data_IF_812107774899
#
_entry.id   IF_812107774899
#
_cell.length_a   1.000
_cell.length_b   1.000
_cell.length_c   1.000
_cell.angle_alpha   90.00
_cell.angle_beta   90.00
_cell.angle_gamma   90.00
#
_symmetry.space_group_name_H-M   'P 1'
#
loop_
_entity.id
_entity.type
_entity.pdbx_description
1 polymer ?
#
# COMPACT_ATOMS: atom_id res chain seq x y z
N UNK A 1 5.21 -8.16 -10.75
CA UNK A 1 4.89 -7.83 -9.29
C UNK A 1 6.61 -7.96 -8.55
N UNK A 2 6.59 -7.03 -7.52
CA UNK A 2 7.73 -6.44 -6.80
C UNK A 2 7.85 -8.04 -6.09
N UNK A 3 9.22 -9.01 -6.30
CA UNK A 3 9.84 -10.07 -5.73
C UNK A 3 11.23 -9.99 -4.70
N UNK A 4 11.19 -10.62 -3.65
CA UNK A 4 12.88 -10.69 -2.67
C UNK A 4 13.04 -12.33 -3.03
N UNK A 5 14.49 -11.72 -2.80
CA UNK A 5 14.87 -12.92 -2.90
C UNK A 5 15.98 -13.07 -1.82
N UNK A 6 16.27 -13.87 -1.12
CA UNK A 6 17.48 -13.78 0.37
C UNK A 6 19.07 -14.38 -0.40
N UNK A 7 19.80 -12.91 -0.15
CA UNK A 7 21.40 -14.16 -0.30
C UNK A 7 21.64 -15.05 1.02
N UNK A 8 21.64 -16.17 0.29
CA UNK A 8 22.34 -17.33 1.21
C UNK A 8 23.70 -16.83 0.94
N UNK A 9 24.45 -16.81 2.12
CA UNK A 9 26.12 -16.72 1.96
C UNK A 9 26.24 -18.49 2.74
N UNK A 10 26.91 -18.95 1.55
CA UNK A 10 27.06 -20.51 2.05
C UNK A 10 28.23 -20.50 2.65
N UNK A 11 28.18 -20.54 3.93
CA UNK A 11 29.48 -21.52 4.48
C UNK A 11 29.02 -21.94 5.68
N UNK A 12 28.43 -23.42 5.38
CA UNK A 12 28.81 -24.43 6.92
C UNK A 12 28.19 -25.71 6.02
N UNK A 13 29.35 -26.68 5.76
CA UNK A 13 29.50 -27.97 5.68
C UNK A 13 28.54 -29.03 5.09
N UNK A 14 28.33 -29.73 4.51
CA UNK A 14 27.41 -30.94 3.62
C UNK A 14 27.49 -31.52 5.29
N UNK A 15 26.27 -32.46 5.21
CA UNK A 15 25.97 -33.48 5.54
C UNK A 15 24.82 -34.32 4.43
N UNK A 16 24.85 -35.39 4.21
CA UNK A 16 24.36 -36.03 2.83
C UNK A 16 23.39 -37.14 3.88
N UNK A 17 22.07 -37.50 3.37
CA UNK A 17 21.16 -38.60 3.00
C UNK A 17 20.29 -38.95 3.72
N UNK A 18 19.01 -39.22 3.33
CA UNK A 18 18.42 -39.78 2.01
C UNK A 18 17.04 -39.69 1.76
N UNK A 19 16.70 -39.40 0.77
CA UNK A 19 15.82 -39.69 -0.50
C UNK A 19 14.52 -40.24 -0.04
N UNK A 20 13.27 -40.15 0.41
CA UNK A 20 12.64 -40.22 -1.43
C UNK A 20 11.08 -40.38 -0.85
N UNK A 21 9.87 -40.17 -1.39
CA UNK A 21 9.20 -39.74 -2.65
C UNK A 21 8.79 -38.87 -3.16
N UNK A 22 8.33 -38.01 -4.54
CA UNK A 22 7.84 -37.47 -5.21
C UNK A 22 5.92 -38.00 -5.70
N UNK A 23 5.40 -37.09 -5.30
CA UNK A 23 3.96 -37.46 -6.52
C UNK A 23 3.53 -36.28 -5.73
N UNK A 24 2.24 -35.25 -6.02
CA UNK A 24 1.40 -35.11 -7.28
C UNK A 24 1.40 -33.66 -7.92
N UNK A 25 0.89 -33.34 -8.96
CA UNK A 25 0.77 -32.05 -9.25
C UNK A 25 -1.29 -32.39 -9.51
N UNK A 26 -1.61 -30.81 -8.64
CA UNK A 26 -2.78 -30.89 -9.09
C UNK A 26 -3.20 -29.63 -9.73
N UNK A 27 -3.40 -29.46 -10.76
CA UNK A 27 -4.06 -28.33 -11.78
C UNK A 27 -5.21 -28.25 -11.11
N UNK A 28 -5.64 -26.89 -11.01
CA UNK A 28 -6.95 -26.50 -11.25
C UNK A 28 -6.81 -24.91 -11.65
N UNK A 29 -7.50 -24.95 -12.78
CA UNK A 29 -7.80 -23.29 -14.15
C UNK A 29 -9.29 -22.69 -12.76
N UNK A 30 -9.13 -22.40 -12.66
CA UNK A 30 -10.16 -21.03 -11.99
C UNK A 30 -10.42 -20.17 -13.36
N UNK A 31 -10.97 -20.72 -14.33
CA UNK A 31 -11.38 -19.82 -15.68
C UNK A 31 -12.34 -19.21 -14.82
N UNK A 32 -12.38 -17.55 -14.32
CA UNK A 32 -13.55 -17.01 -14.53
C UNK A 32 -13.74 -16.48 -15.36
N UNK A 33 -14.90 -16.84 -16.42
CA UNK A 33 -15.21 -16.70 -17.46
C UNK A 33 -16.77 -15.55 -17.43
N UNK A 34 -16.68 -14.21 -17.48
CA UNK A 34 -17.73 -12.99 -17.47
C UNK A 34 -18.45 -12.86 -18.61
N UNK A 35 -19.59 -13.48 -18.89
CA UNK A 35 -20.20 -13.94 -19.86
C UNK A 35 -21.51 -12.51 -19.50
N UNK A 36 -20.93 -11.49 -20.33
CA UNK A 36 -22.25 -10.43 -20.72
C UNK A 36 -23.43 -10.93 -21.63
N UNK A 37 -24.52 -11.15 -21.13
CA UNK A 37 -25.93 -11.86 -21.91
C UNK A 37 -26.67 -10.01 -21.91
N UNK A 38 -26.48 -9.61 -22.31
CA UNK A 38 -27.24 -8.43 -22.91
C UNK A 38 -28.84 -8.95 -23.37
N UNK A 39 -29.49 -8.76 -22.25
CA UNK A 39 -30.88 -8.92 -22.58
C UNK A 39 -31.93 -7.57 -22.04
N UNK A 40 -32.49 -6.81 -23.07
CA UNK A 40 -32.84 -5.63 -22.82
C UNK A 40 -34.38 -5.96 -22.24
N UNK A 41 -34.52 -5.65 -21.11
CA UNK A 41 -35.89 -5.33 -20.26
C UNK A 41 -35.76 -4.95 -18.78
N UNK A 42 -36.68 -3.87 -18.65
CA UNK A 42 -36.57 -2.38 -17.78
C UNK A 42 -37.35 -3.39 -16.27
N UNK A 43 -36.62 -3.44 -15.30
CA UNK A 43 -37.65 -3.43 -14.35
C UNK A 43 -36.90 -3.63 -12.79
N UNK A 44 -36.38 -2.56 -11.95
CA UNK A 44 -36.13 -2.91 -10.74
C UNK A 44 -36.83 -3.21 -9.48
N UNK A 45 -36.59 -4.40 -8.74
CA UNK A 45 -37.24 -4.68 -7.40
C UNK A 45 -36.09 -5.13 -6.58
N UNK A 46 -35.59 -4.54 -5.79
CA UNK A 46 -34.80 -5.24 -4.49
C UNK A 46 -35.87 -5.45 -3.16
N UNK A 47 -36.29 -5.50 -2.88
CA UNK A 47 -37.33 -5.94 -1.54
C UNK A 47 -36.69 -5.96 -0.47
N UNK A 48 -36.88 -4.93 -0.01
CA UNK A 48 -36.72 -5.42 1.45
C UNK A 48 -37.98 -6.00 2.80
N UNK A 49 -37.64 -6.76 3.28
CA UNK A 49 -38.88 -7.25 4.07
C UNK A 49 -38.96 -6.49 5.22
N UNK A 50 -40.03 -5.73 5.43
CA UNK A 50 -40.09 -5.45 7.04
C UNK A 50 -41.59 -5.99 7.12
N UNK A 51 -41.86 -6.71 8.44
CA UNK A 51 -43.33 -7.52 9.35
C UNK A 51 -43.46 -6.10 9.81
N UNK A 52 -44.71 -5.64 9.67
CA UNK A 52 -45.78 -5.13 10.67
C UNK A 52 -47.19 -4.63 10.06
N UNK A 53 -48.51 -4.86 10.99
CA UNK A 53 -49.35 -5.40 10.41
C UNK A 53 -50.23 -3.72 10.61
N UNK A 54 -50.36 -2.98 9.77
CA UNK A 54 -51.96 -1.68 10.03
C UNK A 54 -52.52 -1.42 8.68
N UNK A 55 -53.60 -0.73 8.53
CA UNK A 55 -54.30 -0.35 7.77
C UNK A 55 -54.21 0.68 6.32
N UNK A 56 -55.49 0.57 5.69
CA UNK A 56 -54.96 1.08 4.40
C UNK A 56 -55.33 2.92 4.91
N UNK A 57 -54.42 3.63 4.02
CA UNK A 57 -54.83 5.22 3.61
C UNK A 57 -54.12 5.55 2.79
N UNK A 58 -54.79 5.84 1.22
CA UNK A 58 -54.09 5.99 0.18
C UNK A 58 -53.26 7.45 0.24
N UNK A 59 -52.25 7.68 0.67
CA UNK A 59 -51.39 8.84 0.34
C UNK A 59 -51.27 9.15 -0.74
N UNK A 60 -51.40 9.71 -1.44
CA UNK A 60 -50.99 10.43 -3.46
C UNK A 60 -49.23 10.85 -3.26
N UNK A 61 -48.52 10.02 -3.72
CA UNK A 61 -47.16 10.64 -3.92
C UNK A 61 -47.23 11.54 -4.81
N UNK A 62 -46.97 12.63 -4.81
CA UNK A 62 -46.51 13.37 -5.92
C UNK A 62 -45.06 13.17 -6.41
N UNK A 63 -44.87 13.48 -7.84
CA UNK A 63 -43.45 12.76 -8.29
C UNK A 63 -41.98 14.07 -7.55
N UNK A 64 -41.39 14.01 -6.77
CA UNK A 64 -40.20 14.70 -6.58
C UNK A 64 -39.33 14.61 -7.76
N UNK A 65 -39.32 16.23 -7.98
CA UNK A 65 -38.58 16.39 -9.58
C UNK A 65 -37.19 16.86 -8.19
N UNK A 66 -36.21 16.19 -8.29
CA UNK A 66 -34.88 17.04 -7.63
C UNK A 66 -34.03 17.60 -8.95
N UNK A 67 -34.05 18.75 -9.41
CA UNK A 67 -33.37 19.39 -10.06
C UNK A 67 -31.77 20.24 -9.31
N UNK A 68 -30.83 19.54 -9.71
CA UNK A 68 -29.42 19.93 -9.16
C UNK A 68 -29.25 20.96 -9.98
N UNK A 69 -28.66 22.73 -9.68
CA UNK A 69 -28.55 23.25 -10.36
C UNK A 69 -26.80 23.36 -9.91
N UNK A 70 -25.43 22.40 -10.14
CA UNK A 70 -24.28 23.01 -9.96
C UNK A 70 -23.91 24.28 -10.93
N UNK A 71 -24.02 25.16 -10.68
CA UNK A 71 -23.01 26.73 -10.94
C UNK A 71 -21.47 25.97 -11.13
N UNK A 72 -20.76 25.61 -11.67
CA UNK A 72 -19.52 25.25 -11.96
C UNK A 72 -18.82 27.13 -12.39
N UNK A 73 -18.49 27.68 -11.24
CA UNK A 73 -17.58 28.68 -11.30
C UNK A 73 -16.35 27.95 -11.92
N UNK A 74 -15.97 28.11 -12.97
CA UNK A 74 -14.79 27.14 -13.92
C UNK A 74 -13.65 28.21 -13.04
N UNK A 75 -13.15 27.34 -12.10
CA UNK A 75 -11.71 27.65 -11.48
C UNK A 75 -10.71 27.66 -12.84
N UNK A 76 -9.78 28.69 -13.39
CA UNK A 76 -9.27 28.32 -14.59
C UNK A 76 -7.92 27.13 -14.04
N UNK A 77 -8.14 26.25 -14.37
CA UNK A 77 -7.02 25.29 -13.73
C UNK A 77 -5.99 25.51 -14.92
N UNK A 78 -4.62 25.53 -14.59
CA UNK A 78 -3.59 26.09 -15.23
C UNK A 78 -2.91 24.66 -15.65
N UNK A 79 -3.34 23.37 -15.51
CA UNK A 79 -3.10 21.87 -15.66
C UNK A 79 -2.88 21.41 -16.96
N UNK A 80 -2.09 21.14 -17.86
CA UNK A 80 -2.25 20.41 -18.88
C UNK A 80 -3.42 19.59 -19.27
N UNK A 81 -4.52 20.07 -20.13
CA UNK A 81 -5.47 19.05 -20.52
C UNK A 81 -4.94 17.71 -21.29
N UNK A 82 -5.36 16.51 -20.83
CA UNK A 82 -5.59 15.41 -21.94
C UNK A 82 -6.52 15.42 -22.38
N UNK A 83 -6.99 15.71 -23.24
CA UNK A 83 -8.55 15.07 -23.98
C UNK A 83 -7.96 13.97 -24.91
N UNK A 84 -8.85 13.02 -24.58
CA UNK A 84 -8.92 11.49 -25.09
C UNK A 84 -10.34 11.19 -26.15
N UNK A 85 -10.08 11.25 -27.62
CA UNK A 85 -10.98 10.53 -27.82
C UNK A 85 -11.49 9.35 -28.29
N UNK A 86 -13.05 9.03 -28.36
CA UNK A 86 -13.54 8.14 -28.16
C UNK A 86 -12.55 6.74 -28.60
N UNK A 87 -12.46 5.27 -28.42
CA UNK A 87 -11.93 3.92 -28.72
C UNK A 87 -12.81 3.43 -28.96
N UNK A 88 -13.18 2.95 -30.18
CA UNK A 88 -14.18 1.58 -30.79
C UNK A 88 -13.68 0.24 -29.98
N UNK A 89 -12.55 -0.47 -30.16
CA UNK A 89 -12.13 -1.23 -29.60
C UNK A 89 -10.35 -1.34 -28.93
N UNK A 90 -9.92 -2.09 -27.92
CA UNK A 90 -8.85 -2.12 -27.53
C UNK A 90 -8.29 -3.53 -27.56
N UNK A 91 -7.07 -4.49 -27.95
CA UNK A 91 -6.51 -5.32 -27.72
C UNK A 91 -5.23 -5.23 -27.56
N UNK A 92 -4.53 -5.94 -26.76
CA UNK A 92 -2.90 -6.43 -26.71
C UNK A 92 -2.60 -6.18 -25.35
N UNK A 93 -1.29 -6.55 -25.23
CA UNK A 93 -0.58 -7.00 -23.46
C UNK A 93 0.48 -6.20 -23.39
N UNK A 94 0.23 -5.87 -22.14
CA UNK A 94 1.23 -4.58 -21.77
C UNK A 94 1.57 -4.83 -20.30
N UNK A 95 2.86 -4.38 -20.33
CA UNK A 95 3.74 -4.74 -18.93
C UNK A 95 3.56 -3.58 -17.85
N UNK A 96 2.97 -3.60 -16.85
CA UNK A 96 2.51 -3.02 -15.79
C UNK A 96 3.67 -2.58 -15.11
N UNK A 97 4.02 -1.30 -14.53
CA UNK A 97 5.27 -0.96 -13.87
C UNK A 97 4.93 -1.45 -12.71
N UNK A 98 5.95 -1.74 -11.57
CA UNK A 98 6.00 -2.18 -10.23
C UNK A 98 4.91 -1.59 -9.27
N UNK A 99 3.91 -2.00 -8.53
CA UNK A 99 3.24 -1.58 -7.40
C UNK A 99 3.74 -0.53 -6.54
N UNK A 100 3.75 0.40 -6.34
CA UNK A 100 3.86 1.40 -5.19
C UNK A 100 3.87 1.12 -3.90
N UNK A 101 2.38 0.61 -3.47
CA UNK A 101 2.39 0.45 -2.59
C UNK A 101 2.96 -1.12 -1.89
N UNK A 102 3.25 -2.04 -3.05
CA UNK A 102 4.16 -3.39 -2.99
C UNK A 102 5.51 -2.84 -2.64
N UNK A 103 6.47 -2.42 -3.26
CA UNK A 103 7.51 -1.75 -3.11
C UNK A 103 7.85 -1.10 -1.78
N UNK A 104 6.80 -0.37 -1.36
CA UNK A 104 6.97 0.07 0.11
C UNK A 104 6.93 -0.72 1.45
N UNK A 105 5.83 -1.77 0.82
CA UNK A 105 5.98 -2.82 2.38
C UNK A 105 6.93 -3.83 2.18
N UNK A 106 7.47 -4.40 0.59
CA UNK A 106 8.54 -5.41 0.57
C UNK A 106 9.66 -4.84 1.34
N UNK A 107 10.31 -3.34 0.78
CA UNK A 107 11.23 -3.05 1.68
C UNK A 107 11.48 -2.80 2.95
N UNK A 108 9.97 -2.44 3.64
CA UNK A 108 9.72 -2.22 5.18
C UNK A 108 10.46 -3.31 5.74
N UNK A 109 9.62 -5.25 5.05
CA UNK A 109 9.92 -6.03 5.05
C UNK A 109 11.19 -6.95 5.38
N UNK A 110 11.91 -6.47 4.56
CA UNK A 110 13.43 -6.89 3.92
C UNK A 110 14.30 -5.95 5.11
N UNK A 111 14.04 -5.07 5.22
CA UNK A 111 14.65 -4.06 6.01
C UNK A 111 14.44 -4.40 7.63
N UNK A 112 13.31 -4.99 8.16
CA UNK A 112 13.06 -5.70 9.20
C UNK A 112 13.52 -7.44 9.85
N UNK A 113 13.45 -7.81 8.44
CA UNK A 113 14.19 -9.40 8.10
C UNK A 113 15.73 -9.49 8.36
N UNK A 114 16.06 -10.46 9.01
CA UNK A 114 17.53 -11.16 8.80
C UNK A 114 18.15 -11.18 7.86
N UNK A 115 19.73 -10.60 7.80
CA UNK A 115 20.43 -11.34 6.33
C UNK A 115 20.42 -9.95 5.40
N UNK A 116 20.47 -10.73 3.87
CA UNK A 116 20.28 -9.37 3.09
C UNK A 116 19.78 -10.01 2.01
N UNK A 117 18.73 -9.24 1.63
CA UNK A 117 17.64 -9.21 0.47
C UNK A 117 17.65 -8.79 -0.64
N UNK A 118 17.53 -8.98 -1.79
CA UNK A 118 17.57 -8.32 -2.68
C UNK A 118 16.04 -7.89 -3.74
N UNK A 119 15.61 -6.86 -3.64
CA UNK A 119 13.84 -6.55 -4.09
C UNK A 119 14.21 -6.30 -5.68
N UNK A 120 13.39 -7.11 -6.03
CA UNK A 120 13.26 -6.73 -7.40
C UNK A 120 12.44 -6.14 -8.17
N UNK A 121 12.05 -5.40 -9.45
CA UNK A 121 11.46 -4.88 -9.87
C UNK A 121 10.57 -3.99 -9.20
N UNK A 122 11.19 -3.13 -8.35
CA UNK A 122 10.85 -2.01 -7.64
C UNK A 122 10.34 -0.72 -8.34
N UNK A 123 9.67 -0.08 -8.25
CA UNK A 123 8.80 1.19 -8.68
C UNK A 123 10.15 2.36 -8.39
N UNK A 124 10.03 2.98 -9.69
CA UNK A 124 11.02 4.16 -9.48
C UNK A 124 10.24 5.22 -9.15
N UNK A 125 9.85 5.79 -8.11
CA UNK A 125 8.63 6.91 -7.65
C UNK A 125 9.19 7.32 -6.56
N UNK A 126 8.73 9.01 -6.50
CA UNK A 126 8.99 9.90 -5.27
C UNK A 126 8.68 8.95 -3.62
N UNK A 127 7.31 7.98 -3.91
CA UNK A 127 7.11 7.40 -2.25
C UNK A 127 8.24 6.70 -2.26
N UNK A 128 9.10 6.09 -3.41
CA UNK A 128 9.88 4.73 -2.58
C UNK A 128 11.16 5.24 -2.50
N UNK A 129 11.55 6.46 -3.51
CA UNK A 129 12.97 7.07 -2.78
C UNK A 129 13.08 7.79 -1.56
N UNK A 130 12.05 8.10 -1.32
CA UNK A 130 11.70 8.83 0.37
C UNK A 130 11.99 7.68 1.54
N UNK A 131 11.00 6.63 1.02
CA UNK A 131 11.47 5.12 1.86
C UNK A 131 12.54 4.74 1.74
N UNK A 132 13.32 4.92 1.07
CA UNK A 132 14.95 4.45 0.59
C UNK A 132 15.77 5.30 1.75
N UNK A 133 15.58 6.74 1.58
CA UNK A 133 15.71 7.60 2.15
C UNK A 133 15.73 7.23 3.68
N UNK A 134 14.69 7.04 3.85
CA UNK A 134 14.10 6.93 5.65
C UNK A 134 15.01 5.86 6.15
N UNK A 135 14.96 4.52 5.41
CA UNK A 135 15.48 3.73 5.75
C UNK A 135 17.24 3.63 6.00
N UNK A 136 17.93 4.51 5.25
CA UNK A 136 19.22 5.11 5.45
C UNK A 136 19.65 5.60 6.93
N UNK A 137 18.33 6.45 6.90
CA UNK A 137 18.49 7.49 8.15
C UNK A 137 17.92 6.63 9.19
N UNK A 138 17.43 5.53 8.98
CA UNK A 138 17.21 4.12 10.35
C UNK A 138 19.07 3.10 10.38
N UNK A 139 19.81 3.78 10.28
CA UNK A 139 21.25 3.27 9.80
C UNK A 139 21.12 2.17 9.34
N UNK A 140 19.97 1.60 8.47
CA UNK A 140 20.37 0.39 7.63
C UNK A 140 21.35 0.43 6.22
N UNK A 141 22.02 -0.30 6.16
CA UNK A 141 22.60 -0.78 4.52
C UNK A 141 21.90 -0.81 3.53
N UNK A 142 21.46 -0.02 2.34
CA UNK A 142 20.68 0.27 1.55
C UNK A 142 21.05 0.40 0.34
N UNK A 143 21.37 -0.53 -0.83
CA UNK A 143 21.87 -0.01 -2.22
C UNK A 143 20.74 -0.17 -3.30
N UNK A 144 20.37 0.89 -4.47
CA UNK A 144 19.47 0.97 -5.18
C UNK A 144 20.37 1.29 -6.33
N UNK A 145 19.42 0.33 -7.40
CA UNK A 145 19.90 0.73 -8.96
C UNK A 145 18.59 1.08 -9.75
N UNK A 146 17.86 2.28 -9.37
CA UNK A 146 17.29 2.73 -10.65
C UNK A 146 17.06 2.00 -11.99
N UNK A 147 17.64 2.08 -12.71
CA UNK A 147 18.08 1.40 -13.79
C UNK A 147 17.88 -0.49 -14.05
N UNK A 148 17.87 -0.75 -12.99
CA UNK A 148 18.04 -2.56 -12.89
C UNK A 148 16.65 -2.58 -12.00
N UNK A 149 15.98 -1.52 -11.51
CA UNK A 149 14.51 -1.69 -10.65
C UNK A 149 14.84 -2.54 -9.05
N UNK A 150 16.07 -2.23 -8.75
CA UNK A 150 16.81 -3.35 -8.00
C UNK A 150 17.23 -2.60 -6.85
N UNK A 151 16.90 -3.44 -5.62
CA UNK A 151 17.58 -2.76 -4.46
C UNK A 151 18.09 -4.17 -3.85
N UNK A 152 19.20 -4.03 -2.48
CA UNK A 152 19.82 -4.34 -1.77
C UNK A 152 19.60 -3.79 -0.41
N UNK A 153 18.77 -4.61 0.59
CA UNK A 153 18.41 -4.15 1.75
C UNK A 153 19.40 -5.31 2.61
N UNK A 154 20.02 -5.04 3.61
CA UNK A 154 20.64 -5.38 4.72
C UNK A 154 19.43 -5.12 5.94
N UNK A 155 19.26 -6.40 6.11
CA UNK A 155 17.85 -6.20 7.22
C UNK A 155 18.44 -6.24 8.53
N UNK A 156 17.90 -5.86 9.37
CA UNK A 156 18.26 -5.49 10.73
C UNK A 156 17.88 -6.73 12.07
N UNK A 157 16.78 -7.65 11.59
CA UNK A 157 16.62 -8.73 12.29
C UNK A 157 15.28 -8.07 13.60
N UNK A 158 14.70 -7.01 13.19
CA UNK A 158 13.59 -6.70 14.20
C UNK A 158 13.84 -5.08 15.05
N UNK A 159 15.12 -4.92 14.76
CA UNK A 159 15.63 -3.61 15.50
C UNK A 159 16.65 -2.69 14.86
N UNK A 160 15.88 -1.36 14.57
CA UNK A 160 16.36 -0.57 13.21
C UNK A 160 18.11 0.01 14.35
N UNK A 161 19.27 -0.37 13.84
CA UNK A 161 20.25 0.19 14.12
C UNK A 161 20.40 1.51 14.77
N UNK A 162 19.70 2.46 14.41
CA UNK A 162 19.85 3.58 15.74
C UNK A 162 19.10 3.81 16.51
N UNK A 163 18.40 2.70 16.90
CA UNK A 163 17.56 2.67 17.92
C UNK A 163 18.44 1.62 19.38
N UNK A 164 19.75 1.96 19.04
CA UNK A 164 21.01 1.46 19.51
C UNK A 164 21.52 2.57 20.76
N UNK A 165 21.32 4.12 20.15
CA UNK A 165 21.86 5.01 20.75
C UNK A 165 20.92 5.77 21.77
N UNK A 166 21.18 6.16 22.71
CA UNK A 166 20.22 6.78 23.89
C UNK A 166 20.37 7.90 23.55
N UNK A 167 18.46 8.81 23.33
CA UNK A 167 17.95 9.75 23.42
C UNK A 167 18.08 10.60 22.23
N UNK A 168 18.43 10.28 21.16
CA UNK A 168 18.48 9.90 19.63
C UNK A 168 16.92 10.58 19.08
N UNK A 169 16.79 12.20 18.54
CA UNK A 169 15.53 12.37 17.59
C UNK A 169 16.16 11.86 15.97
N UNK A 170 15.23 11.26 15.48
CA UNK A 170 15.33 11.01 14.25
C UNK A 170 14.04 11.69 13.05
N UNK A 171 14.59 12.29 12.33
CA UNK A 171 13.83 12.97 11.51
C UNK A 171 13.23 12.10 10.07
N UNK A 172 12.07 11.34 9.68
CA UNK A 172 11.99 11.23 8.58
C UNK A 172 10.94 11.99 7.91
N UNK A 173 11.65 12.94 6.24
CA UNK A 173 10.96 13.25 5.72
C UNK A 173 10.04 12.56 4.20
N UNK A 174 8.95 12.17 4.49
CA UNK A 174 8.60 11.40 3.50
C UNK A 174 7.69 11.64 2.57
N UNK A 175 7.95 12.72 1.92
CA UNK A 175 7.50 14.01 0.82
C UNK A 175 5.66 14.12 0.78
N UNK A 176 4.77 13.72 0.20
CA UNK A 176 3.39 12.95 0.03
C UNK A 176 3.58 11.54 -0.14
N UNK A 177 4.27 10.37 0.00
CA UNK A 177 4.38 9.24 0.36
C UNK A 177 3.40 8.54 1.31
N UNK A 178 2.14 8.49 1.53
CA UNK A 178 1.18 8.05 2.25
C UNK A 178 1.36 6.95 2.34
N UNK A 179 1.51 6.14 1.34
CA UNK A 179 1.74 4.01 1.10
C UNK A 179 2.67 4.11 1.96
N UNK A 180 4.02 5.01 2.33
CA UNK A 180 5.28 4.79 3.13
C UNK A 180 4.76 5.10 4.42
N UNK A 181 3.92 6.31 4.93
CA UNK A 181 3.68 6.69 5.86
C UNK A 181 3.56 5.93 7.02
N UNK A 182 2.18 5.64 6.99
CA UNK A 182 1.58 4.65 7.84
C UNK A 182 2.35 3.06 8.17
N UNK A 183 2.21 2.53 7.22
CA UNK A 183 3.60 1.24 7.32
C UNK A 183 4.55 1.30 8.63
N UNK A 184 5.42 3.52 8.24
CA UNK A 184 6.82 3.13 8.50
C UNK A 184 6.59 3.94 10.42
N UNK A 185 5.51 4.10 10.73
CA UNK A 185 5.13 5.23 11.97
C UNK A 185 4.86 3.41 12.31
N UNK A 186 4.01 2.52 12.18
CA UNK A 186 4.00 1.05 12.62
C UNK A 186 5.26 0.12 13.11
N UNK A 187 6.36 0.25 12.47
CA UNK A 187 7.98 -0.32 11.71
C UNK A 187 8.46 0.70 12.96
N UNK A 188 8.51 1.66 12.89
CA UNK A 188 9.57 2.36 13.57
C UNK A 188 8.75 2.59 15.05
N UNK A 189 7.53 1.94 15.68
CA UNK A 189 7.38 1.71 16.65
C UNK A 189 7.10 0.60 17.70
N UNK A 190 7.67 -0.61 16.65
CA UNK A 190 7.57 -2.21 16.81
C UNK A 190 9.36 -1.97 17.07
N UNK A 191 10.15 -1.16 16.60
CA UNK A 191 11.09 -1.88 16.16
C UNK A 191 12.63 -0.88 16.70
N UNK A 192 11.56 0.35 17.07
CA UNK A 192 12.48 1.43 17.06
C UNK A 192 13.79 1.85 18.05
N UNK A 193 13.46 0.86 19.30
CA UNK A 193 14.11 0.98 20.30
C UNK A 193 13.64 2.21 21.13
N UNK A 194 14.78 2.84 21.95
CA UNK A 194 14.92 3.85 23.15
C UNK A 194 14.65 5.41 21.97
N UNK A 195 14.89 5.32 20.78
CA UNK A 195 14.79 6.68 20.11
C UNK A 195 13.57 7.41 19.89
N UNK A 196 13.76 8.77 19.78
CA UNK A 196 12.41 9.50 19.85
C UNK A 196 12.76 9.38 18.29
N UNK A 197 11.06 9.72 16.92
CA UNK A 197 10.88 9.68 15.96
C UNK A 197 10.19 10.77 15.22
N UNK A 198 10.35 11.32 14.58
CA UNK A 198 9.36 12.62 14.15
C UNK A 198 9.43 11.94 12.57
N UNK A 199 7.84 12.00 11.75
CA UNK A 199 7.58 11.43 10.74
C UNK A 199 7.11 12.94 10.15
N UNK A 200 7.56 13.56 9.20
CA UNK A 200 6.87 14.29 8.03
C UNK A 200 6.66 14.31 7.01
N UNK A 201 5.85 15.18 6.48
CA UNK A 201 5.85 15.00 4.96
C UNK A 201 5.36 16.59 4.60
N UNK A 202 4.96 16.94 3.14
CA UNK A 202 4.65 17.89 2.11
C UNK A 202 3.39 18.40 3.22
N UNK A 203 3.02 19.87 2.83
CA UNK A 203 1.47 19.93 3.37
C UNK A 203 0.32 19.25 3.67
N UNK A 204 0.28 18.97 1.92
CA UNK A 204 -0.91 18.14 1.82
C UNK A 204 -1.06 16.30 2.53
N UNK A 205 0.64 15.72 2.65
CA UNK A 205 0.50 14.60 3.29
C UNK A 205 0.22 15.37 5.01
N UNK A 206 0.08 16.57 5.66
CA UNK A 206 -0.34 16.24 6.91
C UNK A 206 -2.39 16.09 7.28
N UNK A 207 -2.59 16.97 5.72
CA UNK A 207 -3.57 16.80 5.48
C UNK A 207 -4.78 15.79 5.52
N UNK A 208 -3.64 14.12 5.63
CA UNK A 208 -4.09 13.03 5.26
C UNK A 208 -4.42 12.63 6.77
N UNK A 209 -5.84 11.69 6.94
CA UNK A 209 -6.06 11.09 8.36
C UNK A 209 -5.42 9.80 8.73
N UNK A 210 -4.62 10.32 10.00
CA UNK A 210 -4.02 9.06 10.38
C UNK A 210 -4.48 8.83 11.83
N UNK A 211 -5.24 9.71 12.43
CA UNK A 211 -6.02 9.03 13.96
C UNK A 211 -6.32 7.83 14.14
N UNK A 212 -7.10 7.10 13.21
CA UNK A 212 -7.13 5.76 13.08
C UNK A 212 -5.92 5.03 13.78
N UNK A 213 -4.97 5.37 12.97
CA UNK A 213 -3.92 4.41 13.21
C UNK A 213 -2.91 4.46 14.60
N UNK A 214 -3.13 5.99 15.01
CA UNK A 214 -2.30 6.73 16.22
C UNK A 214 -3.60 5.95 17.24
N UNK A 215 -4.77 6.03 17.31
CA UNK A 215 -5.65 5.54 18.25
C UNK A 215 -5.39 4.34 18.49
N UNK A 216 -4.99 3.11 17.78
CA UNK A 216 -4.78 1.69 17.72
C UNK A 216 -3.18 1.49 18.30
N UNK A 217 -2.31 2.37 17.63
CA UNK A 217 -1.03 2.04 18.24
C UNK A 217 -1.00 2.66 20.14
N UNK A 218 -1.59 3.92 20.42
CA UNK A 218 -1.83 3.91 21.68
C UNK A 218 -2.33 3.03 22.28
N UNK A 219 -3.49 2.09 22.14
CA UNK A 219 -4.32 1.02 22.82
C UNK A 219 -3.40 0.03 23.30
N UNK A 220 -2.06 -0.40 22.20
CA UNK A 220 -1.01 -1.05 22.08
C UNK A 220 -0.09 -0.75 23.57
N UNK A 221 -0.05 0.09 24.03
CA UNK A 221 0.88 0.99 25.05
C UNK A 221 2.00 1.53 24.09
N UNK A 222 1.88 1.80 22.63
CA UNK A 222 2.71 2.61 21.80
C UNK A 222 2.87 4.31 22.25
N UNK A 223 3.52 4.90 22.28
CA UNK A 223 4.01 6.67 23.00
C UNK A 223 4.26 6.81 21.40
N UNK A 224 3.06 7.29 21.25
CA UNK A 224 3.14 7.96 19.98
C UNK A 224 2.02 9.34 19.89
N UNK A 225 2.11 10.77 19.38
CA UNK A 225 1.42 12.06 19.31
C UNK A 225 1.22 12.56 17.85
N UNK A 226 0.85 13.11 17.82
CA UNK A 226 0.01 14.06 16.57
C UNK A 226 0.88 15.48 16.99
N UNK A 227 1.91 16.22 15.88
CA UNK A 227 2.57 17.42 16.49
C UNK A 227 1.87 18.39 16.17
N UNK A 228 1.20 17.98 14.70
CA UNK A 228 0.24 19.62 14.12
C UNK A 228 -0.70 19.00 13.08
#
# INVERSE_FOLDING_TARGET
MAQVSKIYSETQKTRVLPNVPETQISKSLHSVSFGSTLKTSFAPSCGLVLKSNCKLGAVKVGSLKVSASMATSEKPSRASEIVLQPINDISGTVKLPGSKSLSNRILLLAALSEGTNVVHNLLNSDDVHHMLIALGKLGLHVTHDSEKKLAIVEGCGGRFPVGKGDGQEIELFLGNAGTAMRPLITAVNAAGGNSSYILDGVPRMRERPIGDLVTGLKQLGADVELLE
#
